data_IF_949652346056
#
_entry.id   IF_949652346056
#
_cell.length_a   1.000
_cell.length_b   1.000
_cell.length_c   1.000
_cell.angle_alpha   90.00
_cell.angle_beta   90.00
_cell.angle_gamma   90.00
#
_symmetry.space_group_name_H-M   'P 1'
#
loop_
_entity.id
_entity.type
_entity.pdbx_description
1 polymer ?
#
# COMPACT_ATOMS: atom_id res chain seq x y z
N UNK A 1 16.94 -5.54 38.36
CA UNK A 1 15.97 -6.96 37.79
C UNK A 1 15.10 -6.23 36.71
N UNK A 2 15.21 -6.41 35.77
CA UNK A 2 14.33 -5.95 34.83
C UNK A 2 13.25 -7.00 34.38
N UNK A 3 11.82 -7.25 34.79
CA UNK A 3 10.59 -8.11 34.19
C UNK A 3 10.48 -7.86 32.96
N UNK A 4 10.36 -9.24 31.92
CA UNK A 4 10.19 -9.17 30.34
C UNK A 4 8.48 -9.76 30.57
N UNK A 5 8.15 -9.31 29.93
CA UNK A 5 6.51 -9.26 30.18
C UNK A 5 6.11 -9.69 28.46
N UNK A 6 6.00 -11.03 29.22
CA UNK A 6 5.42 -11.94 27.70
C UNK A 6 3.86 -11.88 27.07
N UNK A 7 3.81 -10.94 26.31
CA UNK A 7 2.08 -10.84 25.49
C UNK A 7 2.15 -12.08 25.01
N UNK A 8 1.15 -12.87 25.69
CA UNK A 8 0.40 -13.96 25.29
C UNK A 8 -0.71 -13.34 24.10
N UNK A 9 -0.74 -14.17 22.76
CA UNK A 9 -1.27 -13.88 21.56
C UNK A 9 -2.84 -14.57 21.50
N UNK A 10 -4.11 -14.51 21.73
CA UNK A 10 -5.45 -15.30 21.45
C UNK A 10 -5.23 -15.78 20.53
N UNK A 11 -5.23 -16.92 20.24
CA UNK A 11 -5.03 -18.32 18.98
C UNK A 11 -6.62 -18.01 18.66
N UNK A 12 -7.36 -17.74 17.87
CA UNK A 12 -8.83 -17.20 17.38
C UNK A 12 -8.58 -18.46 15.94
N UNK A 13 -9.80 -19.14 16.14
CA UNK A 13 -10.28 -19.55 14.76
C UNK A 13 -9.57 -21.15 14.89
N UNK A 14 -10.79 -22.22 14.72
CA UNK A 14 -10.32 -23.58 14.20
C UNK A 14 -10.73 -23.58 12.81
N UNK A 15 -9.67 -24.07 12.03
CA UNK A 15 -9.35 -23.80 10.49
C UNK A 15 -9.92 -25.24 10.28
N UNK A 16 -11.71 -25.27 9.97
CA UNK A 16 -11.72 -26.85 9.73
C UNK A 16 -10.99 -27.15 8.09
N UNK A 17 -9.98 -28.23 8.02
CA UNK A 17 -9.85 -28.67 7.10
C UNK A 17 -10.97 -29.27 6.61
N UNK A 18 -11.44 -29.21 5.14
CA UNK A 18 -12.76 -29.54 4.33
C UNK A 18 -11.85 -30.98 3.87
N UNK A 19 -12.01 -32.54 4.05
CA UNK A 19 -11.37 -33.63 3.59
C UNK A 19 -12.19 -33.46 2.29
N UNK A 20 -11.48 -33.72 1.15
CA UNK A 20 -12.06 -33.91 0.02
C UNK A 20 -12.58 -35.44 -0.19
N UNK A 21 -13.55 -35.96 0.01
CA UNK A 21 -13.53 -37.36 -0.49
C UNK A 21 -14.11 -37.27 -1.86
N UNK A 22 -13.50 -38.00 -2.65
CA UNK A 22 -13.55 -38.34 -3.80
C UNK A 22 -14.88 -39.47 -3.88
N UNK A 23 -16.25 -39.64 -4.40
CA UNK A 23 -16.87 -40.47 -4.32
C UNK A 23 -17.97 -40.73 -5.37
N UNK A 24 -17.50 -41.30 -6.34
CA UNK A 24 -18.27 -41.61 -8.19
C UNK A 24 -19.63 -42.08 -7.77
N UNK A 25 -20.50 -40.97 -7.95
CA UNK A 25 -21.57 -42.09 -9.08
C UNK A 25 -22.72 -41.08 -9.33
N UNK A 26 -23.00 -41.63 -10.83
CA UNK A 26 -24.15 -40.95 -11.53
C UNK A 26 -25.62 -41.08 -10.60
N UNK A 27 -26.39 -39.93 -11.10
CA UNK A 27 -27.22 -40.01 -12.58
C UNK A 27 -28.11 -38.67 -12.70
N UNK A 28 -28.21 -38.36 -13.73
CA UNK A 28 -29.42 -37.48 -14.50
C UNK A 28 -29.74 -36.27 -13.60
N UNK A 29 -29.74 -35.22 -15.44
CA UNK A 29 -30.67 -34.06 -15.73
C UNK A 29 -30.83 -33.12 -15.17
N UNK A 30 -30.28 -31.57 -16.40
CA UNK A 30 -29.96 -30.69 -15.70
C UNK A 30 -31.26 -30.21 -16.12
N UNK A 31 -31.80 -28.66 -15.40
CA UNK A 31 -32.38 -27.70 -16.54
C UNK A 31 -31.42 -25.99 -16.20
N UNK A 32 -30.89 -25.44 -16.66
CA UNK A 32 -30.28 -24.47 -16.49
C UNK A 32 -30.99 -23.76 -16.28
N UNK A 33 -30.90 -23.08 -14.81
CA UNK A 33 -31.34 -21.74 -14.30
C UNK A 33 -31.22 -20.56 -14.40
N UNK A 34 -31.62 -19.43 -14.62
CA UNK A 34 -31.26 -18.14 -15.52
C UNK A 34 -30.19 -17.44 -15.13
N UNK A 35 -29.50 -17.04 -16.03
CA UNK A 35 -27.85 -15.93 -15.50
C UNK A 35 -28.63 -14.81 -15.40
N UNK A 36 -28.54 -13.62 -14.10
CA UNK A 36 -28.41 -12.98 -13.35
C UNK A 36 -27.43 -11.95 -13.76
N UNK A 37 -27.16 -12.20 -15.32
CA UNK A 37 -26.35 -10.80 -15.74
C UNK A 37 -26.48 -9.43 -14.89
N UNK A 38 -25.71 -9.54 -13.97
CA UNK A 38 -25.56 -8.14 -14.11
C UNK A 38 -25.55 -7.06 -14.61
N UNK A 39 -26.03 -5.98 -14.97
CA UNK A 39 -25.20 -4.84 -16.12
C UNK A 39 -24.04 -5.19 -15.98
N UNK A 40 -23.02 -5.25 -17.13
CA UNK A 40 -22.13 -4.90 -17.19
C UNK A 40 -21.71 -3.56 -17.89
N UNK A 41 -21.78 -2.91 -16.73
CA UNK A 41 -21.96 -1.30 -17.12
C UNK A 41 -21.93 -0.13 -16.16
N UNK A 42 -21.02 -0.47 -14.69
CA UNK A 42 -20.25 0.24 -13.85
C UNK A 42 -18.45 -0.14 -14.48
N UNK A 43 -17.87 0.60 -15.26
CA UNK A 43 -16.89 0.60 -15.20
C UNK A 43 -16.32 2.10 -14.08
N UNK A 44 -16.35 1.96 -13.21
CA UNK A 44 -16.10 3.04 -11.88
C UNK A 44 -14.71 2.86 -12.58
N UNK A 45 -13.77 3.88 -13.56
CA UNK A 45 -12.52 4.41 -13.30
C UNK A 45 -12.34 4.98 -11.80
N UNK A 46 -12.55 4.20 -11.05
CA UNK A 46 -11.96 4.26 -9.99
C UNK A 46 -10.29 3.94 -10.80
N UNK A 47 -9.26 4.59 -10.50
CA UNK A 47 -7.75 4.92 -11.19
C UNK A 47 -7.01 3.59 -9.87
N UNK A 48 -7.24 2.33 -10.41
CA UNK A 48 -6.61 1.33 -9.33
C UNK A 48 -5.56 1.97 -8.76
N UNK A 49 -5.75 2.03 -7.66
CA UNK A 49 -5.12 2.40 -6.41
C UNK A 49 -3.82 1.50 -6.20
N UNK A 50 -2.21 1.32 -6.72
CA UNK A 50 -1.53 0.15 -6.27
C UNK A 50 -1.53 -0.63 -5.20
N UNK A 51 -1.65 -1.69 -4.69
CA UNK A 51 -1.56 -2.23 -3.67
C UNK A 51 -0.58 -1.97 -2.45
N UNK A 52 1.06 -1.30 -3.49
CA UNK A 52 1.79 -1.02 -2.55
C UNK A 52 1.34 0.63 -2.25
N UNK A 53 0.88 1.71 -2.98
CA UNK A 53 0.18 3.01 -2.02
C UNK A 53 -0.81 2.30 -0.57
N UNK A 54 -1.79 1.76 -0.98
CA UNK A 54 -2.08 1.05 0.27
C UNK A 54 -1.55 0.75 1.45
N UNK A 55 -0.66 -0.35 0.63
CA UNK A 55 0.65 -0.87 1.99
C UNK A 55 1.02 -0.25 2.45
N UNK A 56 1.87 1.36 2.02
CA UNK A 56 2.51 2.37 2.39
C UNK A 56 1.64 3.53 3.45
N UNK A 57 0.72 3.45 3.16
CA UNK A 57 -0.42 4.26 3.74
C UNK A 57 -0.60 3.36 5.54
N UNK A 58 -0.31 2.45 5.32
CA UNK A 58 -0.88 1.34 6.51
C UNK A 58 -0.18 0.79 7.49
N UNK A 59 1.53 0.36 6.63
CA UNK A 59 2.47 0.19 7.18
C UNK A 59 4.03 1.35 7.35
N UNK A 60 5.05 1.38 8.10
CA UNK A 60 6.07 1.80 8.11
C UNK A 60 7.42 1.23 8.66
N UNK A 61 6.97 -0.48 8.53
CA UNK A 61 8.25 -1.36 8.69
C UNK A 61 7.43 -2.57 7.53
N UNK A 62 8.77 -3.42 7.76
CA UNK A 62 10.37 -3.40 7.83
C UNK A 62 10.77 -2.19 6.69
N UNK A 63 12.17 -1.54 6.89
CA UNK A 63 12.15 -0.26 6.02
C UNK A 63 12.35 -0.86 4.79
N UNK A 64 13.65 -1.59 4.73
CA UNK A 64 13.80 -2.56 3.51
C UNK A 64 12.66 -2.10 2.24
N UNK A 65 11.64 -2.93 2.95
CA UNK A 65 9.93 -3.30 2.16
C UNK A 65 9.35 -1.48 1.72
N UNK A 66 9.36 -0.48 2.40
CA UNK A 66 8.69 0.82 2.54
C UNK A 66 9.82 1.34 1.50
N UNK A 67 11.30 1.02 1.60
CA UNK A 67 11.90 1.90 0.75
C UNK A 67 11.35 1.45 -1.11
N UNK A 68 11.19 0.06 -1.29
CA UNK A 68 11.38 -0.70 -2.49
C UNK A 68 9.81 0.00 -3.36
N UNK A 69 8.69 0.05 -1.92
CA UNK A 69 7.26 0.39 -2.63
C UNK A 69 7.52 1.76 -3.00
N UNK A 70 8.29 2.90 -1.61
CA UNK A 70 8.32 4.08 -2.00
C UNK A 70 8.83 4.79 -3.52
N UNK A 71 9.88 3.48 -3.64
CA UNK A 71 10.50 3.99 -5.16
C UNK A 71 9.91 3.28 -6.07
N UNK A 72 8.80 2.67 -6.27
CA UNK A 72 8.08 1.84 -7.58
C UNK A 72 6.80 2.66 -7.52
N UNK A 73 6.25 3.42 -6.56
CA UNK A 73 5.53 4.55 -6.55
C UNK A 73 5.82 6.09 -6.48
N UNK A 74 6.47 6.33 -6.99
CA UNK A 74 6.80 7.69 -6.96
C UNK A 74 6.17 8.50 -7.40
N UNK A 75 6.45 8.28 -8.88
CA UNK A 75 4.97 9.12 -9.73
C UNK A 75 3.82 9.30 -9.31
N UNK A 76 2.88 8.15 -8.89
CA UNK A 76 1.81 8.24 -8.42
C UNK A 76 1.83 9.29 -6.67
N UNK A 77 2.77 8.41 -5.92
CA UNK A 77 2.94 9.72 -4.50
C UNK A 77 3.43 11.15 -5.30
N UNK A 78 3.67 11.86 -6.23
CA UNK A 78 4.17 13.33 -6.34
C UNK A 78 2.71 13.81 -6.96
N UNK A 79 2.17 13.43 -7.68
CA UNK A 79 0.19 13.64 -7.95
C UNK A 79 -0.01 13.49 -6.44
N UNK A 80 -0.64 12.64 -6.05
CA UNK A 80 -1.42 12.64 -4.86
C UNK A 80 -0.99 13.61 -4.00
N UNK A 81 0.58 13.97 -3.75
CA UNK A 81 1.19 15.36 -3.20
C UNK A 81 0.67 16.56 -3.25
N UNK A 82 0.57 16.61 -4.44
CA UNK A 82 -0.15 18.16 -4.89
C UNK A 82 -1.63 18.37 -4.54
N UNK A 83 -2.29 17.07 -3.70
CA UNK A 83 -3.95 17.74 -3.44
C UNK A 83 -3.76 17.55 -2.16
N UNK A 84 -2.38 17.12 -1.50
CA UNK A 84 -2.45 17.00 0.32
C UNK A 84 -1.36 18.30 0.71
N UNK A 85 -2.18 18.88 2.10
CA UNK A 85 -0.67 19.74 2.78
C UNK A 85 0.16 18.72 3.34
N UNK A 86 0.97 19.46 3.25
CA UNK A 86 2.39 18.39 4.07
C UNK A 86 2.12 18.07 5.60
N UNK A 87 1.43 18.46 6.28
CA UNK A 87 0.63 17.41 7.32
C UNK A 87 0.54 16.36 7.54
N UNK A 88 -0.98 16.56 6.49
CA UNK A 88 -1.87 15.18 5.67
C UNK A 88 -0.75 14.23 5.21
N UNK A 89 0.01 14.61 4.42
CA UNK A 89 0.82 13.82 3.78
C UNK A 89 1.51 12.75 4.78
N UNK A 90 2.22 14.01 6.19
CA UNK A 90 3.07 13.03 6.98
C UNK A 90 1.98 12.19 7.77
N UNK A 91 0.72 12.31 7.70
CA UNK A 91 -0.41 11.46 8.77
C UNK A 91 -0.57 10.74 7.55
N UNK A 92 -0.77 10.87 6.14
CA UNK A 92 -1.17 9.76 5.30
C UNK A 92 -0.13 8.52 5.06
N UNK A 93 1.31 8.55 5.55
CA UNK A 93 2.65 8.18 5.34
C UNK A 93 3.51 7.99 6.81
N UNK A 94 3.35 7.00 7.57
CA UNK A 94 3.57 7.14 8.65
C UNK A 94 4.97 6.47 8.93
N UNK A 95 5.53 5.90 7.35
CA UNK A 95 6.90 5.92 7.07
C UNK A 95 7.58 7.20 7.61
N UNK A 96 7.14 8.35 7.05
CA UNK A 96 7.64 9.77 7.09
C UNK A 96 7.78 10.13 8.57
N UNK A 97 6.76 9.78 9.62
CA UNK A 97 7.45 9.84 10.66
C UNK A 97 8.84 9.34 11.59
N UNK A 98 9.41 8.81 11.53
CA UNK A 98 10.55 7.81 11.62
C UNK A 98 11.65 8.51 10.81
N UNK A 99 12.51 8.28 12.15
CA UNK A 99 14.43 9.17 12.07
C UNK A 99 15.00 8.47 10.79
N UNK A 100 14.18 7.46 9.82
CA UNK A 100 14.72 7.36 8.78
C UNK A 100 13.65 7.68 7.38
N UNK A 101 12.18 8.61 7.75
CA UNK A 101 11.38 8.87 6.83
C UNK A 101 12.39 9.86 5.91
N UNK A 102 13.17 10.71 6.29
CA UNK A 102 13.68 11.77 5.16
C UNK A 102 14.45 11.04 4.45
N UNK A 103 15.25 10.02 4.26
CA UNK A 103 15.70 9.24 3.38
C UNK A 103 14.61 9.12 1.98
N UNK A 104 13.57 8.84 2.37
CA UNK A 104 12.26 8.23 1.56
C UNK A 104 11.86 9.96 0.30
N UNK A 105 12.49 11.14 1.54
CA UNK A 105 12.08 12.16 0.59
C UNK A 105 13.67 12.94 -0.07
N UNK A 106 14.73 12.52 0.16
CA UNK A 106 15.80 12.19 -0.32
C UNK A 106 15.61 11.47 -1.58
N UNK A 107 15.06 10.74 -1.46
CA UNK A 107 14.89 9.83 -2.60
C UNK A 107 13.78 10.28 -3.72
N UNK A 108 12.78 11.38 -3.54
CA UNK A 108 11.68 11.53 -4.26
C UNK A 108 12.45 12.66 -4.86
N UNK A 109 13.03 13.67 -3.96
CA UNK A 109 14.26 14.35 -4.73
C UNK A 109 14.99 14.38 -5.36
N UNK A 110 15.93 13.46 -5.41
CA UNK A 110 16.93 13.05 -6.30
C UNK A 110 16.06 12.28 -7.73
N UNK A 111 14.87 11.99 -7.43
CA UNK A 111 14.32 11.26 -8.93
C UNK A 111 13.57 12.63 -9.55
N UNK A 112 13.36 14.10 -8.93
CA UNK A 112 12.84 15.52 -9.65
C UNK A 112 14.11 15.89 -10.29
N UNK A 113 15.11 15.73 -9.55
CA UNK A 113 16.26 17.34 -9.59
C UNK A 113 17.45 16.28 -9.79
N UNK A 114 17.31 15.13 -10.50
CA UNK A 114 18.95 14.48 -10.87
C UNK A 114 20.03 14.85 -9.91
N UNK A 115 19.87 14.69 -8.52
CA UNK A 115 20.83 15.29 -7.21
C UNK A 115 22.09 16.04 -7.30
N UNK A 116 21.48 17.16 -8.57
CA UNK A 116 22.10 18.69 -8.70
C UNK A 116 21.47 19.62 -7.52
N UNK A 117 21.74 19.67 -6.26
CA UNK A 117 20.97 20.12 -5.41
C UNK A 117 21.49 21.90 -5.71
N UNK A 118 22.47 22.33 -6.20
CA UNK A 118 23.06 23.50 -6.29
C UNK A 118 21.99 24.69 -7.05
N UNK A 119 20.75 24.12 -7.33
CA UNK A 119 20.42 25.04 -8.18
C UNK A 119 18.70 25.38 -7.64
N UNK A 120 18.55 25.09 -6.59
CA UNK A 120 17.49 25.21 -5.79
C UNK A 120 17.93 26.82 -4.74
N UNK A 121 18.92 27.06 -4.04
CA UNK A 121 19.54 27.29 -3.61
C UNK A 121 19.54 28.75 -4.41
N UNK A 122 20.14 28.56 -5.73
CA UNK A 122 20.45 29.77 -6.43
C UNK A 122 19.00 30.57 -6.78
N UNK A 123 17.14 29.58 -6.95
CA UNK A 123 16.33 30.25 -6.67
C UNK A 123 16.20 31.18 -5.56
N UNK A 124 16.60 30.80 -4.52
CA UNK A 124 16.40 31.40 -2.86
C UNK A 124 17.37 33.07 -3.01
N UNK A 125 17.62 33.69 -3.87
CA UNK A 125 18.34 34.73 -3.86
C UNK A 125 17.77 35.87 -3.06
N UNK A 126 17.73 36.00 -1.68
CA UNK A 126 16.82 37.03 -1.23
C UNK A 126 17.43 38.33 -1.10
N UNK A 127 16.70 39.02 -2.23
CA UNK A 127 16.86 40.41 -2.48
C UNK A 127 16.73 40.84 -1.14
#
# INVERSE_FOLDING_TARGET
MRSLHVTKYRESGVIEKRRRISGSSSDKSNPPSPSLRLPEGYTSQEEEIPDAIVWLKSSSEPWSTVLRKWTETARIRSNLSKELSIFQYFVEYPALKKSTGYISLEKDFDELYGGTCTEIFESFRIS
#
